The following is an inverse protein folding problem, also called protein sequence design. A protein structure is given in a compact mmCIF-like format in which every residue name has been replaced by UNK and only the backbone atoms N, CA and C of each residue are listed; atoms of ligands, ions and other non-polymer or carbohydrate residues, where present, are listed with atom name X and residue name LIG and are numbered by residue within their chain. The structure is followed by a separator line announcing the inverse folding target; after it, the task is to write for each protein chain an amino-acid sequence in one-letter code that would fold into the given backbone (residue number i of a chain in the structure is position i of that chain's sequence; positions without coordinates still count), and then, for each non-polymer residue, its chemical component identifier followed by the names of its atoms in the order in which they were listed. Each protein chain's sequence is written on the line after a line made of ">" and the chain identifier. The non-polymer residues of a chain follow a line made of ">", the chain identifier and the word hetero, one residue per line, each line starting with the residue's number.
data_IF_184885440141
#
_entry.id   IF_184885440141
#
_cell.length_a   1.000
_cell.length_b   1.000
_cell.length_c   1.000
_cell.angle_alpha   90.00
_cell.angle_beta   90.00
_cell.angle_gamma   90.00
#
_symmetry.space_group_name_H-M   'P 1'
#
loop_
_entity.id
_entity.type
_entity.pdbx_description
1 polymer ?
#
# COMPACT_ATOMS: atom_id res chain seq x y z
N UNK A 1 -3.98 -45.04 -30.23
CA UNK A 1 -5.04 -44.02 -31.31
C UNK A 1 -5.62 -42.89 -30.24
N UNK A 2 -5.15 -41.33 -30.98
CA UNK A 2 -5.28 -40.59 -31.10
C UNK A 2 -6.36 -40.05 -31.31
N UNK A 3 -7.37 -39.31 -30.56
CA UNK A 3 -8.16 -37.90 -31.16
C UNK A 3 -8.63 -37.60 -29.76
N UNK A 4 -8.75 -36.41 -29.35
CA UNK A 4 -9.12 -35.36 -30.14
C UNK A 4 -9.98 -34.23 -29.67
N UNK A 5 -9.59 -33.85 -28.50
CA UNK A 5 -10.57 -32.44 -27.96
C UNK A 5 -10.79 -31.49 -28.87
N UNK A 6 -12.11 -31.61 -29.84
CA UNK A 6 -12.34 -30.20 -30.22
C UNK A 6 -12.77 -29.08 -29.71
N UNK A 7 -11.95 -28.20 -29.45
CA UNK A 7 -12.09 -26.59 -28.89
C UNK A 7 -12.49 -26.11 -29.84
N UNK A 8 -13.70 -26.09 -30.14
CA UNK A 8 -14.29 -25.24 -31.34
C UNK A 8 -15.78 -24.68 -30.83
N UNK A 9 -16.39 -25.25 -29.73
CA UNK A 9 -17.84 -25.10 -29.26
C UNK A 9 -18.26 -24.41 -28.44
N UNK A 10 -17.27 -24.51 -27.25
CA UNK A 10 -17.62 -23.84 -25.60
C UNK A 10 -17.95 -22.77 -25.77
N UNK A 11 -18.76 -22.05 -26.36
CA UNK A 11 -19.71 -20.94 -26.35
C UNK A 11 -20.08 -20.40 -24.47
N UNK A 12 -19.96 -21.23 -23.71
CA UNK A 12 -20.54 -21.40 -22.02
C UNK A 12 -19.74 -19.70 -21.64
N UNK A 13 -18.70 -19.37 -22.18
CA UNK A 13 -18.41 -17.86 -21.58
C UNK A 13 -18.54 -16.51 -22.37
N UNK A 14 -19.23 -16.72 -23.00
CA UNK A 14 -20.11 -15.78 -23.70
C UNK A 14 -21.37 -15.37 -23.17
N UNK A 15 -22.46 -16.40 -22.15
CA UNK A 15 -23.34 -16.15 -21.96
C UNK A 15 -23.47 -15.42 -20.71
N UNK A 16 -22.44 -15.44 -19.81
CA UNK A 16 -22.23 -14.69 -18.33
C UNK A 16 -22.16 -13.53 -18.55
N UNK A 17 -21.64 -12.82 -19.99
CA UNK A 17 -21.60 -11.47 -20.34
C UNK A 17 -22.64 -10.80 -20.46
N UNK A 18 -23.51 -11.31 -20.98
CA UNK A 18 -25.00 -11.02 -21.39
C UNK A 18 -26.32 -11.43 -20.45
N UNK A 19 -25.43 -10.94 -19.14
CA UNK A 19 -26.52 -11.78 -18.32
C UNK A 19 -26.91 -9.83 -17.29
N UNK A 20 -27.45 -8.86 -17.80
CA UNK A 20 -27.74 -7.81 -17.35
C UNK A 20 -28.04 -6.82 -17.88
N UNK A 21 -28.81 -7.01 -18.61
CA UNK A 21 -29.38 -5.80 -19.97
C UNK A 21 -30.51 -5.17 -19.50
N UNK A 22 -31.45 -5.03 -18.14
CA UNK A 22 -32.25 -3.89 -17.52
C UNK A 22 -31.46 -2.89 -16.95
N UNK A 23 -30.33 -2.98 -16.41
CA UNK A 23 -29.58 -2.01 -15.71
C UNK A 23 -28.82 -1.14 -16.93
N UNK A 24 -28.67 -1.47 -17.89
CA UNK A 24 -27.67 -0.72 -19.07
C UNK A 24 -28.74 0.60 -19.78
N UNK A 25 -29.93 -0.04 -19.88
CA UNK A 25 -30.66 1.06 -20.79
C UNK A 25 -31.75 2.12 -20.16
N UNK A 26 -31.32 1.62 -18.32
CA UNK A 26 -31.70 3.58 -17.74
C UNK A 26 -30.45 4.25 -17.56
N UNK A 27 -29.34 3.73 -17.34
CA UNK A 27 -28.12 4.51 -17.83
C UNK A 27 -27.94 5.32 -18.82
N UNK A 28 -28.26 4.71 -19.98
CA UNK A 28 -27.90 5.38 -21.56
C UNK A 28 -29.27 6.28 -21.12
N UNK A 29 -30.52 5.89 -20.78
CA UNK A 29 -31.61 7.44 -21.31
C UNK A 29 -31.19 8.45 -20.03
N UNK A 30 -31.05 7.87 -19.32
CA UNK A 30 -30.20 9.35 -17.83
C UNK A 30 -29.30 10.09 -19.02
N UNK A 31 -28.30 9.78 -19.12
CA UNK A 31 -27.03 10.17 -20.01
C UNK A 31 -27.82 11.26 -21.30
N UNK A 32 -28.82 10.48 -21.78
CA UNK A 32 -29.32 10.96 -23.04
C UNK A 32 -29.93 12.41 -22.94
N UNK A 33 -30.67 12.13 -21.65
CA UNK A 33 -31.57 13.54 -21.15
C UNK A 33 -31.10 14.31 -20.60
N UNK A 34 -29.38 14.62 -20.36
CA UNK A 34 -28.72 15.65 -19.50
C UNK A 34 -28.33 16.03 -20.96
N UNK A 35 -28.20 15.67 -21.88
CA UNK A 35 -27.60 16.53 -23.19
C UNK A 35 -28.60 17.27 -23.70
N UNK A 36 -29.81 16.80 -24.30
CA UNK A 36 -31.18 17.53 -24.53
C UNK A 36 -31.51 18.27 -23.74
N UNK A 37 -31.49 18.41 -22.49
CA UNK A 37 -31.19 19.82 -21.87
C UNK A 37 -30.27 20.94 -21.62
N UNK A 38 -29.06 20.75 -22.33
CA UNK A 38 -28.64 22.02 -22.45
C UNK A 38 -28.34 22.34 -23.77
N UNK A 39 -28.35 21.48 -25.08
CA UNK A 39 -29.13 21.71 -26.39
C UNK A 39 -29.90 22.88 -26.34
N UNK A 40 -30.72 22.68 -25.38
CA UNK A 40 -32.31 23.59 -25.74
C UNK A 40 -31.72 25.20 -24.92
N UNK A 41 -30.51 25.13 -23.87
CA UNK A 41 -30.15 26.32 -23.47
C UNK A 41 -29.44 27.44 -24.31
N UNK A 42 -29.22 26.93 -25.38
CA UNK A 42 -28.06 27.42 -26.33
C UNK A 42 -28.76 27.84 -27.27
N UNK A 43 -30.06 28.09 -27.92
CA UNK A 43 -30.83 28.29 -28.50
C UNK A 43 -31.70 29.78 -28.70
N UNK A 44 -30.80 30.55 -27.89
CA UNK A 44 -31.56 31.99 -27.54
C UNK A 44 -30.28 32.91 -27.37
N UNK A 45 -29.31 33.05 -28.59
CA UNK A 45 -28.36 34.37 -28.69
C UNK A 45 -28.88 34.50 -30.83
N UNK A 46 -29.25 35.67 -30.75
CA UNK A 46 -29.89 36.19 -32.16
C UNK A 46 -28.58 36.61 -32.87
N UNK A 47 -28.83 36.28 -33.82
CA UNK A 47 -27.90 36.62 -35.36
C UNK A 47 -27.22 38.05 -35.30
N UNK A 48 -26.49 38.23 -35.09
CA UNK A 48 -25.38 39.83 -35.37
C UNK A 48 -24.69 39.84 -37.00
N UNK A 49 -24.81 40.90 -37.75
CA UNK A 49 -24.55 41.12 -38.87
C UNK A 49 -22.98 41.01 -39.19
N UNK A 50 -23.05 40.21 -40.33
CA UNK A 50 -21.45 40.71 -41.03
C UNK A 50 -21.27 41.38 -41.61
N UNK A 51 -20.72 42.76 -41.59
CA UNK A 51 -19.64 42.97 -42.54
C UNK A 51 -17.78 43.19 -42.38
N UNK A 52 -16.83 43.15 -43.59
CA UNK A 52 -16.80 43.16 -45.19
C UNK A 52 -15.64 42.58 -45.78
N UNK A 53 -15.30 42.77 -46.87
CA UNK A 53 -14.22 42.38 -47.38
C UNK A 53 -13.16 42.71 -47.01
N UNK A 54 -11.94 41.85 -47.22
CA UNK A 54 -10.54 42.43 -47.47
C UNK A 54 -10.27 41.07 -48.09
N UNK A 55 -9.01 41.70 -49.04
CA UNK A 55 -7.75 41.01 -49.25
C UNK A 55 -7.45 39.77 -49.65
N UNK A 56 -7.28 38.97 -50.88
CA UNK A 56 -6.59 38.11 -50.70
C UNK A 56 -5.16 37.94 -49.88
N UNK A 57 -5.58 37.17 -48.76
CA UNK A 57 -4.81 36.80 -48.24
C UNK A 57 -4.06 35.20 -49.26
N UNK A 58 -3.05 35.18 -49.83
CA UNK A 58 -2.49 34.21 -50.31
C UNK A 58 -2.13 33.45 -49.17
N UNK A 59 -2.40 31.93 -49.24
CA UNK A 59 -2.26 31.05 -48.18
C UNK A 59 -0.46 30.79 -48.17
N UNK A 60 0.32 31.60 -47.21
CA UNK A 60 1.35 31.46 -47.28
C UNK A 60 2.03 30.31 -46.44
N UNK A 61 0.53 29.55 -46.59
CA UNK A 61 0.96 28.30 -45.11
C UNK A 61 1.94 26.69 -46.15
N UNK A 62 2.26 27.02 -47.40
CA UNK A 62 3.12 25.87 -48.21
C UNK A 62 4.09 26.43 -48.80
N UNK A 63 5.28 26.27 -48.70
CA UNK A 63 6.24 26.26 -49.56
C UNK A 63 6.22 25.12 -50.32
N UNK A 64 6.54 25.61 -51.70
CA UNK A 64 6.12 25.34 -52.92
C UNK A 64 8.16 24.25 -53.16
N UNK A 65 8.33 22.93 -52.75
CA UNK A 65 9.53 22.48 -53.30
C UNK A 65 9.30 21.75 -54.75
N UNK A 66 10.37 22.69 -56.02
CA UNK A 66 9.83 22.06 -57.11
C UNK A 66 10.22 20.58 -57.40
N UNK A 67 11.29 19.59 -56.81
CA UNK A 67 11.40 18.78 -57.13
C UNK A 67 10.55 17.64 -56.72
N UNK A 68 9.84 17.86 -55.75
CA UNK A 68 9.04 16.79 -55.98
C UNK A 68 7.68 17.95 -55.08
N UNK A 69 6.45 17.49 -56.18
CA UNK A 69 5.49 17.52 -56.01
C UNK A 69 4.95 17.94 -55.28
N UNK A 70 4.69 17.76 -53.75
CA UNK A 70 4.09 17.23 -52.38
C UNK A 70 4.16 18.83 -51.84
N UNK A 71 3.30 19.30 -51.77
CA UNK A 71 2.64 20.13 -50.07
C UNK A 71 2.94 19.63 -48.78
N UNK A 72 4.04 20.70 -48.12
CA UNK A 72 4.48 20.53 -46.80
C UNK A 72 3.34 21.52 -46.36
N UNK A 73 2.50 21.17 -45.43
CA UNK A 73 1.78 21.99 -44.22
C UNK A 73 3.04 23.07 -43.73
N UNK A 74 2.93 24.63 -43.83
CA UNK A 74 3.92 24.98 -42.52
C UNK A 74 3.72 24.76 -40.85
N UNK A 75 2.46 24.11 -40.73
CA UNK A 75 2.54 24.29 -39.02
C UNK A 75 3.43 23.30 -38.39
N UNK A 76 3.79 22.30 -38.95
CA UNK A 76 5.21 21.52 -39.04
C UNK A 76 6.42 22.67 -38.21
N UNK A 77 6.50 23.48 -39.20
CA UNK A 77 8.30 24.39 -38.25
C UNK A 77 7.27 25.28 -37.57
N UNK A 78 6.21 26.04 -37.43
CA UNK A 78 5.67 26.48 -36.18
C UNK A 78 5.75 25.90 -35.01
N UNK A 79 5.30 24.87 -34.66
CA UNK A 79 5.32 23.85 -33.58
C UNK A 79 6.54 23.45 -33.44
N UNK A 80 8.07 23.78 -34.28
CA UNK A 80 9.60 23.34 -33.82
C UNK A 80 10.14 24.82 -33.70
N UNK A 81 9.48 25.81 -33.83
CA UNK A 81 10.20 26.92 -33.18
C UNK A 81 10.31 27.46 -32.34
N UNK A 82 8.72 27.28 -31.49
CA UNK A 82 8.38 27.65 -30.46
C UNK A 82 7.42 26.13 -29.27
N UNK A 83 8.23 25.45 -28.64
CA UNK A 83 7.80 24.41 -28.05
C UNK A 83 6.68 25.51 -26.74
N UNK A 84 5.95 25.42 -26.95
CA UNK A 84 4.44 25.57 -25.93
C UNK A 84 4.54 24.07 -25.25
N UNK A 85 5.29 24.59 -24.08
CA UNK A 85 5.15 23.69 -22.75
C UNK A 85 3.82 23.71 -21.82
N UNK A 86 3.11 22.92 -22.81
CA UNK A 86 1.79 22.61 -22.71
C UNK A 86 1.85 20.91 -21.63
N UNK A 87 1.68 20.88 -20.66
CA UNK A 87 1.44 20.17 -19.28
C UNK A 87 2.61 19.15 -19.33
N UNK A 88 3.98 19.57 -19.45
CA UNK A 88 5.40 19.00 -19.08
C UNK A 88 4.33 18.88 -16.96
N UNK A 89 3.10 18.13 -16.76
CA UNK A 89 2.72 17.91 -15.76
C UNK A 89 4.04 17.50 -14.83
N UNK A 90 4.21 18.09 -13.93
CA UNK A 90 5.28 17.91 -12.91
C UNK A 90 4.74 16.58 -12.03
N UNK A 91 5.54 15.47 -12.53
CA UNK A 91 4.72 13.80 -11.81
C UNK A 91 5.37 13.76 -10.31
N UNK A 92 4.66 14.73 -8.92
CA UNK A 92 5.03 14.93 -7.75
C UNK A 92 4.52 13.43 -7.51
N UNK A 93 5.42 12.15 -7.32
CA UNK A 93 5.21 11.07 -6.72
C UNK A 93 5.40 10.97 -5.43
N UNK A 94 3.39 11.00 -4.62
CA UNK A 94 3.42 11.63 -3.21
C UNK A 94 4.01 9.98 -3.11
N UNK A 95 5.10 9.84 -2.53
CA UNK A 95 5.40 8.80 -1.97
C UNK A 95 5.18 8.64 -0.33
N UNK A 96 4.12 8.26 0.28
CA UNK A 96 4.07 7.80 1.55
C UNK A 96 5.16 6.62 2.26
N UNK A 97 5.87 7.52 3.00
CA UNK A 97 7.71 7.03 3.47
C UNK A 97 7.08 6.31 4.74
N UNK A 98 5.97 6.36 5.31
CA UNK A 98 5.82 5.12 6.29
C UNK A 98 5.40 3.82 5.96
N UNK A 99 4.77 4.01 4.58
CA UNK A 99 4.25 2.70 3.76
C UNK A 99 5.37 1.91 3.47
N UNK A 100 6.53 2.80 2.57
CA UNK A 100 7.90 2.28 2.64
C UNK A 100 8.24 1.72 3.48
N UNK A 101 8.34 2.57 4.56
CA UNK A 101 9.32 2.08 6.00
C UNK A 101 8.68 0.34 6.19
N UNK A 102 7.35 0.31 6.19
CA UNK A 102 6.79 -0.90 6.51
C UNK A 102 7.08 -2.06 5.62
N UNK A 103 7.18 -1.83 4.41
CA UNK A 103 7.87 -2.54 3.16
C UNK A 103 8.97 -3.35 3.91
N UNK A 104 10.43 -2.20 4.19
CA UNK A 104 11.14 -2.60 4.48
C UNK A 104 11.38 -3.31 5.74
N UNK A 105 10.44 -2.96 6.49
CA UNK A 105 10.32 -3.85 8.20
C UNK A 105 10.18 -5.19 7.65
N UNK A 106 9.04 -5.52 6.71
CA UNK A 106 8.56 -7.08 6.36
C UNK A 106 9.19 -7.49 5.21
N UNK A 107 10.72 -6.87 4.68
CA UNK A 107 11.44 -7.39 3.90
C UNK A 107 12.32 -8.04 5.01
N UNK A 108 12.85 -7.26 5.75
CA UNK A 108 13.95 -7.51 6.88
C UNK A 108 13.37 -8.78 7.85
N UNK A 109 12.13 -8.72 7.97
CA UNK A 109 11.51 -9.85 8.99
C UNK A 109 11.51 -11.02 7.86
N UNK A 110 11.33 -11.19 7.06
CA UNK A 110 11.10 -12.24 5.91
C UNK A 110 12.81 -12.80 5.43
N UNK A 111 13.88 -11.95 5.40
CA UNK A 111 15.24 -12.27 5.39
C UNK A 111 15.51 -12.74 6.68
N UNK A 112 15.22 -12.16 7.80
CA UNK A 112 15.36 -13.22 9.48
C UNK A 112 14.49 -14.40 9.56
N UNK A 113 13.30 -14.53 9.13
CA UNK A 113 13.20 -16.03 9.11
C UNK A 113 13.46 -17.05 7.94
N UNK A 114 13.87 -16.68 6.67
CA UNK A 114 14.25 -17.41 5.97
C UNK A 114 15.90 -17.49 6.85
N UNK A 115 17.08 -16.54 6.72
CA UNK A 115 18.76 -16.93 7.39
C UNK A 115 18.42 -17.82 8.63
N UNK A 116 18.00 -17.59 9.07
CA UNK A 116 17.52 -17.86 11.08
C UNK A 116 15.95 -18.59 11.32
N UNK A 117 15.94 -19.71 10.96
CA UNK A 117 14.55 -20.44 10.81
C UNK A 117 14.59 -20.96 12.55
N UNK A 118 15.38 -21.24 13.04
CA UNK A 118 15.50 -21.48 14.30
C UNK A 118 15.33 -21.01 15.20
N UNK A 119 15.75 -19.35 14.96
CA UNK A 119 15.46 -18.56 15.95
C UNK A 119 14.25 -17.64 15.90
N UNK A 120 14.27 -17.02 14.38
CA UNK A 120 12.94 -16.53 13.80
C UNK A 120 11.98 -17.54 13.30
N UNK A 121 11.24 -17.67 13.97
CA UNK A 121 9.76 -18.73 13.31
C UNK A 121 8.53 -17.83 13.65
N UNK A 122 7.40 -17.22 12.39
CA UNK A 122 6.23 -16.44 12.45
C UNK A 122 5.43 -17.26 13.34
N UNK A 123 5.61 -18.66 14.11
CA UNK A 123 4.70 -19.60 14.53
C UNK A 123 5.30 -19.74 15.81
N UNK A 124 6.21 -20.38 15.63
CA UNK A 124 6.79 -20.68 17.20
C UNK A 124 7.70 -19.53 17.85
N UNK A 125 7.38 -18.38 17.76
CA UNK A 125 8.58 -17.06 18.48
C UNK A 125 9.87 -17.73 19.41
N UNK A 126 10.61 -17.60 19.46
CA UNK A 126 12.14 -17.61 20.26
C UNK A 126 12.11 -16.67 21.19
N UNK A 127 12.39 -16.71 22.70
CA UNK A 127 12.45 -15.61 23.18
C UNK A 127 14.19 -15.30 22.72
N UNK A 128 14.60 -13.54 22.60
CA UNK A 128 15.41 -13.72 22.09
C UNK A 128 16.95 -13.13 23.19
N UNK A 129 18.43 -13.18 22.50
CA UNK A 129 19.06 -12.83 23.27
C UNK A 129 19.28 -11.88 23.74
N UNK A 130 20.21 -11.17 24.92
CA UNK A 130 20.27 -9.80 24.72
C UNK A 130 21.68 -9.73 23.50
N UNK A 131 21.03 -8.27 23.10
CA UNK A 131 22.51 -7.78 22.52
C UNK A 131 22.05 -8.31 21.10
N UNK A 132 21.14 -9.04 20.38
CA UNK A 132 20.78 -9.80 19.09
C UNK A 132 21.08 -9.39 17.72
N UNK A 133 20.40 -7.57 18.12
CA UNK A 133 20.55 -6.87 16.78
C UNK A 133 21.97 -6.55 16.33
N UNK A 134 22.79 -6.58 17.36
CA UNK A 134 24.39 -6.54 17.02
C UNK A 134 24.87 -7.47 15.89
N UNK A 135 24.40 -8.69 16.11
CA UNK A 135 24.84 -10.01 15.85
C UNK A 135 23.93 -10.05 14.43
N UNK A 136 23.15 -9.28 14.64
CA UNK A 136 22.21 -8.93 13.11
C UNK A 136 22.88 -8.37 11.91
N UNK A 137 23.24 -7.27 12.55
CA UNK A 137 23.93 -5.62 12.01
C UNK A 137 25.28 -6.58 11.48
N UNK A 138 25.83 -7.11 11.89
CA UNK A 138 27.59 -8.06 11.29
C UNK A 138 26.51 -8.66 9.93
N UNK A 139 25.91 -9.56 10.85
CA UNK A 139 25.72 -10.51 9.75
C UNK A 139 25.20 -10.26 8.31
N UNK A 140 24.11 -9.32 8.55
CA UNK A 140 23.57 -8.82 6.91
C UNK A 140 24.31 -7.82 6.32
N UNK A 141 25.47 -7.18 6.86
CA UNK A 141 26.27 -6.08 6.48
C UNK A 141 27.56 -6.69 5.46
N UNK A 142 27.51 -8.36 6.35
CA UNK A 142 28.71 -9.12 5.47
C UNK A 142 28.40 -9.92 4.22
N UNK A 143 26.83 -10.12 4.45
CA UNK A 143 26.32 -11.07 3.20
C UNK A 143 25.12 -9.91 2.17
N UNK A 144 24.85 -8.82 2.45
CA UNK A 144 24.71 -7.64 1.71
C UNK A 144 25.65 -6.23 1.25
N UNK A 145 27.25 -6.34 1.63
CA UNK A 145 27.66 -5.71 2.01
C UNK A 145 27.34 -3.94 1.61
N UNK A 146 26.49 -3.91 2.42
CA UNK A 146 25.64 -2.45 2.97
C UNK A 146 25.01 -2.50 4.23
N UNK A 147 25.57 -1.65 5.17
CA UNK A 147 24.36 -1.71 6.83
C UNK A 147 22.93 -1.47 6.67
N UNK A 148 22.51 -2.35 7.76
CA UNK A 148 20.96 -2.36 7.83
C UNK A 148 20.30 -0.73 8.64
N UNK A 149 19.37 -0.42 8.05
CA UNK A 149 18.73 0.92 8.97
C UNK A 149 18.38 0.21 10.11
N UNK A 150 19.26 1.21 10.94
CA UNK A 150 19.15 0.48 12.62
C UNK A 150 18.11 0.69 13.42
N UNK A 151 16.44 1.46 12.57
CA UNK A 151 15.52 1.87 12.84
C UNK A 151 14.33 1.02 12.34
N UNK A 152 14.40 0.51 11.05
CA UNK A 152 14.14 -0.20 10.67
C UNK A 152 14.06 -1.83 11.51
N UNK A 153 15.42 -2.34 11.84
CA UNK A 153 15.44 -3.31 12.41
C UNK A 153 15.55 -3.31 13.87
N UNK A 154 15.65 -1.95 14.27
CA UNK A 154 14.47 -1.95 15.55
C UNK A 154 13.10 -2.17 16.22
N UNK A 155 12.44 -1.78 15.03
CA UNK A 155 10.88 -1.99 14.41
C UNK A 155 10.87 -3.29 14.64
N UNK A 156 11.53 -3.81 13.66
CA UNK A 156 10.79 -5.87 13.39
C UNK A 156 11.17 -5.67 14.87
N UNK A 157 12.17 -5.60 15.12
CA UNK A 157 12.19 -6.80 16.49
C UNK A 157 11.39 -6.23 17.49
N UNK A 158 11.15 -5.13 17.48
CA UNK A 158 10.20 -4.41 18.82
C UNK A 158 8.68 -5.50 18.51
N UNK A 159 8.38 -5.38 16.98
CA UNK A 159 7.12 -5.86 16.82
C UNK A 159 6.96 -7.41 16.78
N UNK A 160 8.31 -8.03 17.00
CA UNK A 160 8.55 -9.67 16.89
C UNK A 160 8.25 -9.66 18.68
N UNK A 161 8.92 -9.23 19.66
CA UNK A 161 9.06 -9.32 21.28
C UNK A 161 7.71 -8.70 21.56
N UNK A 162 6.87 -7.86 20.86
CA UNK A 162 5.79 -7.40 21.18
C UNK A 162 4.48 -8.43 20.98
N UNK A 163 4.66 -9.58 20.29
CA UNK A 163 3.55 -10.30 20.29
C UNK A 163 2.94 -11.53 21.52
N UNK A 164 1.88 -11.82 21.34
CA UNK A 164 1.74 -12.24 22.26
C UNK A 164 1.96 -13.95 22.46
N UNK A 165 2.29 -14.39 21.18
CA UNK A 165 3.27 -15.47 20.95
C UNK A 165 4.59 -15.89 21.36
N UNK A 166 5.21 -14.35 21.73
CA UNK A 166 6.41 -14.65 22.40
C UNK A 166 6.96 -14.44 24.02
N UNK A 167 5.76 -14.10 24.22
CA UNK A 167 5.39 -13.59 25.48
C UNK A 167 4.67 -14.88 25.98
N UNK A 168 4.30 -16.09 25.46
CA UNK A 168 3.95 -17.66 25.85
C UNK A 168 4.81 -18.41 25.72
N UNK A 169 6.32 -18.24 24.57
CA UNK A 169 7.48 -18.54 24.89
C UNK A 169 8.09 -17.94 25.69
N UNK A 170 7.81 -17.39 25.99
CA UNK A 170 9.11 -16.55 27.65
C UNK A 170 8.59 -17.45 28.49
N UNK A 171 7.36 -17.83 28.51
CA UNK A 171 6.68 -18.39 29.82
C UNK A 171 6.81 -19.92 30.28
N UNK A 172 6.58 -20.65 28.62
CA UNK A 172 7.12 -21.49 28.41
C UNK A 172 8.50 -21.94 28.48
N UNK A 173 9.42 -21.20 27.81
CA UNK A 173 11.02 -21.69 27.67
C UNK A 173 11.88 -21.03 29.02
N UNK A 174 11.32 -20.16 29.59
CA UNK A 174 12.19 -19.41 30.76
C UNK A 174 13.83 -19.18 30.57
N UNK A 175 14.54 -19.45 28.70
CA UNK A 175 15.26 -19.03 28.36
C UNK A 175 15.38 -18.39 27.07
N UNK A 176 16.56 -17.72 26.78
CA UNK A 176 17.37 -16.80 25.68
C UNK A 176 17.67 -17.85 24.59
N UNK A 177 17.39 -17.44 23.39
CA UNK A 177 18.25 -18.15 22.20
C UNK A 177 18.86 -17.22 21.56
N UNK A 178 20.26 -17.82 20.73
CA UNK A 178 20.60 -16.99 19.81
C UNK A 178 20.02 -17.27 18.54
N UNK A 179 21.09 -17.04 17.63
CA UNK A 179 20.46 -16.78 16.07
C UNK A 179 20.34 -18.32 15.13
N UNK A 180 21.11 -19.13 16.01
CA UNK A 180 21.52 -20.74 15.69
C UNK A 180 20.30 -21.49 16.68
N UNK A 181 19.45 -20.64 17.14
CA UNK A 181 18.56 -21.17 18.01
C UNK A 181 18.62 -22.36 19.39
N UNK A 182 20.38 -21.85 20.10
CA UNK A 182 20.77 -22.47 21.36
C UNK A 182 20.34 -21.90 21.94
N UNK A 183 20.36 -22.40 23.72
CA UNK A 183 19.78 -21.49 24.93
C UNK A 183 21.49 -21.07 25.20
N UNK A 184 21.30 -19.83 25.58
CA UNK A 184 22.17 -18.65 25.97
C UNK A 184 22.31 -18.63 27.50
N UNK A 185 20.89 -17.85 27.74
CA UNK A 185 20.56 -17.11 29.37
C UNK A 185 19.14 -17.28 29.86
N UNK A 186 19.51 -17.91 31.16
CA UNK A 186 17.79 -18.13 31.52
C UNK A 186 17.28 -16.79 31.90
N UNK A 187 16.20 -16.70 31.88
CA UNK A 187 15.05 -15.93 32.26
C UNK A 187 15.38 -15.48 33.66
N UNK A 188 15.39 -13.83 34.03
CA UNK A 188 15.00 -13.77 35.91
C UNK A 188 13.56 -13.60 36.37
N UNK A 189 13.07 -14.30 36.98
CA UNK A 189 11.74 -14.35 37.52
C UNK A 189 10.74 -13.09 37.52
N UNK A 190 11.46 -12.12 37.60
CA UNK A 190 10.67 -11.22 37.37
C UNK A 190 10.52 -11.02 35.74
N UNK A 191 11.36 -11.21 35.06
CA UNK A 191 10.85 -11.20 33.40
C UNK A 191 10.16 -11.59 32.91
N UNK A 192 9.91 -13.28 33.56
CA UNK A 192 8.37 -14.22 33.44
C UNK A 192 7.26 -13.66 33.62
N UNK A 193 7.30 -13.01 34.89
CA UNK A 193 6.07 -12.51 35.54
C UNK A 193 5.16 -11.48 34.82
N UNK A 194 6.67 -10.47 34.19
CA UNK A 194 6.24 -9.20 33.48
C UNK A 194 5.47 -10.12 32.08
N UNK A 195 6.06 -11.16 31.51
CA UNK A 195 5.52 -12.03 30.34
C UNK A 195 4.00 -11.92 30.19
N UNK A 196 3.38 -12.63 31.49
CA UNK A 196 2.64 -13.30 32.21
C UNK A 196 1.88 -12.06 32.03
N UNK A 197 2.26 -10.67 32.99
CA UNK A 197 0.97 -9.61 33.10
C UNK A 197 0.61 -8.90 31.84
N UNK A 198 1.92 -9.26 30.70
CA UNK A 198 1.55 -8.58 29.17
C UNK A 198 0.48 -9.31 28.07
N UNK A 199 0.61 -10.82 28.53
CA UNK A 199 -0.60 -11.78 28.34
C UNK A 199 -1.71 -11.60 28.20
N UNK A 200 -1.88 -10.97 29.96
CA UNK A 200 -3.54 -10.64 30.33
C UNK A 200 -3.68 -9.54 30.11
N UNK A 201 -3.07 -8.27 29.73
CA UNK A 201 -3.46 -7.12 29.21
C UNK A 201 -3.72 -7.24 27.77
N UNK A 202 -3.02 -8.01 26.96
CA UNK A 202 -3.31 -8.48 25.53
C UNK A 202 -4.49 -9.02 25.23
N UNK A 203 -4.94 -9.65 26.10
CA UNK A 203 -6.11 -10.89 26.23
C UNK A 203 -7.40 -9.74 26.80
N UNK A 204 -7.61 -9.09 27.95
CA UNK A 204 -8.24 -7.78 27.73
C UNK A 204 -8.50 -7.13 27.14
N UNK A 205 -7.27 -6.90 26.35
CA UNK A 205 -7.35 -5.25 25.20
C UNK A 205 -8.19 -6.13 24.02
N UNK A 206 -7.71 -7.30 24.07
CA UNK A 206 -8.43 -8.34 22.73
C UNK A 206 -9.90 -8.15 23.18
N UNK A 207 -10.35 -8.18 24.21
CA UNK A 207 -12.02 -8.40 24.82
C UNK A 207 -12.88 -7.20 24.62
N UNK A 208 -11.74 -6.27 25.11
CA UNK A 208 -12.17 -4.52 24.80
C UNK A 208 -12.74 -4.31 23.39
N UNK A 209 -11.56 -4.40 22.60
CA UNK A 209 -11.87 -4.39 20.90
C UNK A 209 -13.38 -5.52 20.83
N UNK A 210 -13.49 -6.84 21.20
CA UNK A 210 -14.34 -7.84 20.75
C UNK A 210 -15.78 -7.06 20.91
N UNK A 211 -15.83 -6.27 22.16
CA UNK A 211 -17.21 -5.85 22.97
C UNK A 211 -17.22 -4.49 22.00
N UNK A 212 -16.51 -4.11 20.89
CA UNK A 212 -16.46 -2.19 20.30
C UNK A 212 -16.35 -1.44 21.15
N UNK A 213 -15.28 -1.23 22.50
CA UNK A 213 -14.84 -0.25 22.90
C UNK A 213 -13.82 0.26 22.61
N UNK A 214 -13.35 1.03 22.58
CA UNK A 214 -12.23 2.34 22.03
C UNK A 214 -10.54 1.94 23.21
N UNK A 215 -10.09 2.02 22.46
CA UNK A 215 -8.60 1.85 23.35
C UNK A 215 -8.29 2.81 24.33
N UNK A 216 -9.08 4.06 24.36
CA UNK A 216 -9.49 4.84 25.57
C UNK A 216 -10.34 4.45 26.48
N UNK A 217 -10.96 3.55 26.22
CA UNK A 217 -12.19 3.19 27.43
C UNK A 217 -11.51 2.09 28.05
N UNK A 218 -10.63 1.42 27.15
CA UNK A 218 -9.91 0.24 28.17
C UNK A 218 -8.73 1.16 29.15
N UNK A 219 -8.02 2.00 28.66
CA UNK A 219 -7.24 3.17 29.92
C UNK A 219 -7.66 3.57 30.97
N UNK A 220 -8.96 4.07 30.95
CA UNK A 220 -9.68 4.57 31.45
C UNK A 220 -10.50 3.74 32.48
N UNK A 221 -10.74 2.36 32.11
CA UNK A 221 -11.20 1.44 32.86
C UNK A 221 -10.16 0.79 33.63
N UNK A 222 -8.96 0.97 33.09
CA UNK A 222 -7.58 0.17 33.94
C UNK A 222 -7.46 1.57 34.94
N UNK A 223 -7.56 2.51 34.46
CA UNK A 223 -7.11 3.53 35.64
C UNK A 223 -7.97 3.79 36.95
N UNK A 224 -9.48 3.35 36.53
CA UNK A 224 -10.33 2.97 37.75
C UNK A 224 -9.94 2.30 38.92
N UNK A 225 -9.65 0.69 38.15
CA UNK A 225 -9.19 -0.18 38.48
C UNK A 225 -8.13 -0.29 39.56
N UNK A 226 -6.70 0.64 39.01
CA UNK A 226 -5.81 0.89 39.85
C UNK A 226 -6.31 1.32 41.29
N UNK A 227 -6.75 3.35 40.90
CA UNK A 227 -7.25 3.61 42.19
C UNK A 227 -8.16 3.30 43.05
N UNK A 228 -8.96 1.92 43.05
CA UNK A 228 -9.38 1.44 43.56
C UNK A 228 -8.96 0.34 44.36
N UNK A 229 -7.61 -0.74 43.47
CA UNK A 229 -6.94 -0.68 44.42
C UNK A 229 -5.92 -0.11 45.53
N UNK A 230 -5.71 0.67 45.35
CA UNK A 230 -4.94 1.71 46.00
C UNK A 230 -5.78 2.08 47.72
N UNK A 231 -7.16 2.47 47.12
CA UNK A 231 -8.35 2.73 48.45
C UNK A 231 -8.30 1.37 49.30
N UNK A 232 -7.93 0.35 48.31
CA UNK A 232 -8.58 -1.03 49.38
C UNK A 232 -7.13 -1.61 50.35
N UNK A 233 -6.07 -1.04 50.46
CA UNK A 233 -4.89 -1.37 50.72
C UNK A 233 -4.44 -0.30 51.62
N UNK A 234 -5.20 0.66 52.22
CA UNK A 234 -5.16 1.59 53.02
C UNK A 234 -6.44 1.44 54.06
#
# INVERSE_FOLDING_TARGET
>A
MSEGRNKLNDFSLLQSLIGGSSKIEEKTSRMKQARDKNISKNKTIPPTKAPAKKVEDRDTSFIRIPQYGHRINNKIVDELQNPIIEDSGELVITVDIEKERQKEEAKLFKWLCVRFPKCFDPISKKPLKIGISEEIEIIYQNEHFTPVDKLVLRNVLRRYVGDTRYHRAVFELKQRFNLQGQPVEDYAPEHVEYSKRRLDEIAEKAEFRAKGLTMKDYYEYKKQQNSEDVETEQ
#
